data_IF_437044989612
#
_entry.id   IF_437044989612
#
_cell.length_a   1.000
_cell.length_b   1.000
_cell.length_c   1.000
_cell.angle_alpha   90.00
_cell.angle_beta   90.00
_cell.angle_gamma   90.00
#
_symmetry.space_group_name_H-M   'P 1'
#
loop_
_entity.id
_entity.type
_entity.pdbx_description
1 polymer ?
#
# COMPACT_ATOMS: atom_id res chain seq x y z
N UNK A 1 97.78 62.12 13.86
CA UNK A 1 98.98 62.96 13.01
C UNK A 1 97.67 63.05 11.60
N UNK A 2 96.72 63.93 11.57
CA UNK A 2 95.99 64.80 11.11
C UNK A 2 96.35 66.34 10.71
N UNK A 3 95.70 66.37 9.49
CA UNK A 3 95.89 67.72 8.58
C UNK A 3 95.43 66.93 7.36
N UNK A 4 95.01 68.00 6.53
CA UNK A 4 93.73 69.12 6.61
C UNK A 4 92.46 69.42 5.71
N UNK A 5 91.70 69.47 6.41
CA UNK A 5 90.37 70.72 6.32
C UNK A 5 90.53 71.12 4.93
N UNK A 6 89.96 71.11 3.80
CA UNK A 6 88.57 71.39 3.78
C UNK A 6 88.34 73.23 3.07
N UNK A 7 88.56 72.98 1.25
CA UNK A 7 87.92 74.25 1.08
C UNK A 7 86.75 73.88 -0.10
N UNK A 8 85.03 73.83 -0.28
CA UNK A 8 84.44 74.70 -0.43
C UNK A 8 84.36 75.02 -1.71
N UNK A 9 83.08 74.65 -2.44
CA UNK A 9 82.29 75.64 -3.37
C UNK A 9 82.21 74.98 -4.79
N UNK A 10 81.04 74.71 -5.32
CA UNK A 10 80.67 75.79 -6.86
C UNK A 10 80.65 74.50 -7.96
N UNK A 11 79.74 73.61 -7.85
CA UNK A 11 78.53 73.38 -9.06
C UNK A 11 78.66 74.63 -10.53
N UNK A 12 78.86 73.95 -11.63
CA UNK A 12 77.27 73.79 -12.04
C UNK A 12 77.17 72.83 -12.80
N UNK A 13 75.19 72.27 -12.84
CA UNK A 13 74.63 72.52 -13.19
C UNK A 13 74.81 71.68 -15.31
N UNK A 14 75.40 70.74 -16.06
CA UNK A 14 75.09 70.19 -17.38
C UNK A 14 73.41 69.59 -17.05
N UNK A 15 72.03 70.29 -17.14
CA UNK A 15 71.00 69.79 -18.19
C UNK A 15 71.08 69.77 -19.40
N UNK A 16 71.63 68.29 -19.74
CA UNK A 16 71.30 68.44 -21.42
C UNK A 16 69.63 67.60 -21.30
N UNK A 17 68.84 68.16 -22.34
CA UNK A 17 67.25 67.60 -22.30
C UNK A 17 67.54 67.05 -23.25
N UNK A 18 67.28 65.31 -22.94
CA UNK A 18 66.74 64.60 -24.20
C UNK A 18 65.26 64.39 -24.33
N UNK A 19 64.72 64.54 -25.10
CA UNK A 19 63.47 64.17 -25.50
C UNK A 19 63.23 62.37 -25.46
N UNK A 20 62.41 62.56 -24.18
CA UNK A 20 61.10 61.58 -23.66
C UNK A 20 60.29 61.61 -24.33
N UNK A 21 59.45 60.33 -25.27
CA UNK A 21 58.51 59.97 -25.89
C UNK A 21 57.77 59.47 -24.74
N UNK A 22 56.33 59.65 -25.10
CA UNK A 22 55.32 59.09 -24.08
C UNK A 22 55.68 57.50 -23.99
N UNK A 23 55.49 56.60 -22.57
CA UNK A 23 56.19 55.55 -22.83
C UNK A 23 55.08 54.74 -23.15
N UNK A 24 55.03 53.60 -24.08
CA UNK A 24 53.98 53.30 -24.61
C UNK A 24 53.63 52.33 -23.36
N UNK A 25 51.95 52.34 -22.86
CA UNK A 25 51.51 52.01 -21.89
C UNK A 25 51.77 50.33 -21.74
N UNK A 26 52.78 49.35 -21.21
CA UNK A 26 52.76 48.21 -21.00
C UNK A 26 50.98 47.82 -20.93
N UNK A 27 50.82 46.79 -21.88
CA UNK A 27 49.44 46.37 -21.15
C UNK A 27 49.57 45.42 -20.31
N UNK A 28 49.07 45.28 -18.96
CA UNK A 28 49.14 44.51 -18.21
C UNK A 28 48.58 43.48 -18.24
N UNK A 29 49.42 42.33 -18.39
CA UNK A 29 49.01 40.97 -18.40
C UNK A 29 47.79 40.13 -17.57
N UNK A 30 46.82 39.65 -18.28
CA UNK A 30 45.63 39.41 -17.24
C UNK A 30 45.55 37.76 -17.39
N UNK A 31 45.15 37.16 -16.32
CA UNK A 31 44.86 35.87 -16.43
C UNK A 31 43.74 35.46 -16.96
N UNK A 32 42.79 35.23 -18.36
CA UNK A 32 41.68 34.53 -18.60
C UNK A 32 41.72 33.38 -18.72
N UNK A 33 40.55 32.72 -18.35
CA UNK A 33 40.02 31.83 -18.36
C UNK A 33 38.47 31.45 -19.47
N UNK A 34 38.65 30.39 -20.56
CA UNK A 34 37.40 30.63 -21.32
C UNK A 34 36.65 29.62 -20.58
N UNK A 35 35.41 30.25 -20.41
CA UNK A 35 34.58 29.85 -20.23
C UNK A 35 33.71 28.81 -21.27
N UNK A 36 33.37 27.62 -21.35
CA UNK A 36 32.42 27.16 -21.89
C UNK A 36 31.36 26.95 -21.44
N UNK A 37 29.79 27.18 -21.52
CA UNK A 37 29.13 26.11 -21.32
C UNK A 37 28.40 24.79 -21.33
N UNK A 38 29.29 24.01 -20.37
CA UNK A 38 28.93 22.60 -20.12
C UNK A 38 27.30 22.63 -19.71
N UNK A 39 26.35 21.88 -20.22
CA UNK A 39 25.43 21.52 -20.01
C UNK A 39 25.24 20.42 -18.66
N UNK A 40 25.13 21.62 -17.37
CA UNK A 40 25.37 21.15 -16.18
C UNK A 40 23.63 20.88 -15.80
N UNK A 41 23.78 19.33 -15.70
CA UNK A 41 22.57 18.79 -15.12
C UNK A 41 22.39 18.41 -14.18
N UNK A 42 21.34 19.78 -13.17
CA UNK A 42 21.71 19.58 -11.93
C UNK A 42 20.42 18.04 -11.24
N UNK A 43 21.22 17.60 -10.52
CA UNK A 43 21.15 16.07 -10.28
C UNK A 43 20.18 16.95 -9.04
N UNK A 44 18.61 15.99 -8.74
CA UNK A 44 18.21 16.84 -7.49
C UNK A 44 18.09 15.54 -6.97
N UNK A 45 18.20 15.31 -5.40
CA UNK A 45 18.55 14.46 -4.78
C UNK A 45 17.53 14.27 -3.43
N UNK A 46 16.47 13.54 -3.36
CA UNK A 46 15.62 13.40 -2.88
C UNK A 46 15.22 12.45 -2.06
N UNK A 47 14.68 12.06 -0.90
CA UNK A 47 14.79 10.86 0.72
C UNK A 47 13.30 10.49 -0.25
N UNK A 48 12.90 9.27 -0.03
CA UNK A 48 11.75 8.89 -0.30
C UNK A 48 12.19 7.23 0.35
N UNK A 49 10.54 6.51 0.52
CA UNK A 49 10.67 5.31 0.81
C UNK A 49 9.81 4.61 0.08
N UNK A 50 10.84 2.97 0.35
CA UNK A 50 10.31 2.53 -0.63
C UNK A 50 8.95 1.38 0.01
N UNK A 51 7.88 1.34 -0.59
CA UNK A 51 6.52 0.08 0.03
C UNK A 51 6.53 -0.70 -0.73
N UNK A 52 5.77 -1.85 -0.42
CA UNK A 52 5.09 -2.49 -1.46
C UNK A 52 3.76 -1.58 -2.12
N UNK A 53 4.42 -2.53 -3.34
CA UNK A 53 2.74 -2.07 -4.69
C UNK A 53 1.51 -2.74 -3.61
N UNK A 54 1.58 -3.42 -3.13
CA UNK A 54 0.42 -4.56 -1.56
C UNK A 54 1.02 -4.18 -0.60
N UNK A 55 -0.03 -4.53 0.26
CA UNK A 55 0.24 -4.35 1.36
C UNK A 55 -1.24 -5.48 2.24
N UNK A 56 -1.00 -6.28 2.88
CA UNK A 56 -2.25 -6.78 3.16
C UNK A 56 -2.03 -7.24 4.52
N UNK A 57 -2.66 -6.71 5.30
CA UNK A 57 -3.08 -6.92 7.16
C UNK A 57 -4.32 -8.41 6.92
N UNK A 58 -3.46 -9.34 7.04
CA UNK A 58 -4.23 -10.91 7.40
C UNK A 58 -5.27 -10.76 8.74
N UNK A 59 -6.37 -10.75 9.12
CA UNK A 59 -6.97 -11.19 10.60
C UNK A 59 -8.10 -12.33 9.62
N UNK A 60 -8.20 -13.09 11.24
CA UNK A 60 -9.13 -14.19 11.10
C UNK A 60 -10.86 -13.47 11.27
N UNK A 61 -11.84 -13.78 10.13
CA UNK A 61 -12.75 -13.43 10.11
C UNK A 61 -13.36 -13.83 11.59
N UNK A 62 -13.17 -14.62 11.95
CA UNK A 62 -14.22 -15.05 13.37
C UNK A 62 -12.95 -14.93 14.80
N UNK A 63 -13.77 -15.08 15.82
CA UNK A 63 -12.39 -15.21 16.78
C UNK A 63 -12.77 -16.83 16.78
N UNK A 64 -11.23 -17.22 17.58
CA UNK A 64 -10.96 -18.58 17.61
C UNK A 64 -9.43 -19.13 18.06
N UNK A 65 -9.20 -20.53 18.59
CA UNK A 65 -8.04 -20.39 19.52
C UNK A 65 -7.34 -20.54 18.02
N UNK A 66 -6.26 -20.59 18.11
CA UNK A 66 -5.06 -21.25 16.77
C UNK A 66 -4.74 -22.47 17.58
N UNK A 67 -5.19 -23.32 16.50
CA UNK A 67 -4.89 -24.80 16.21
C UNK A 67 -3.23 -24.97 15.98
N UNK A 68 -2.97 -24.38 14.71
CA UNK A 68 -1.73 -24.55 14.06
C UNK A 68 -1.32 -23.54 12.82
N UNK A 69 -0.19 -23.14 12.93
CA UNK A 69 0.16 -21.74 12.15
C UNK A 69 1.00 -22.83 11.11
N UNK A 70 0.94 -22.96 9.78
CA UNK A 70 1.62 -23.46 8.74
C UNK A 70 2.68 -22.75 7.97
N UNK A 71 3.07 -21.87 8.66
CA UNK A 71 3.94 -20.65 7.73
C UNK A 71 4.91 -20.23 8.36
N UNK A 72 6.01 -19.89 8.34
CA UNK A 72 6.72 -18.92 9.25
C UNK A 72 6.84 -17.43 8.16
N UNK A 73 7.89 -16.86 9.60
CA UNK A 73 7.82 -15.31 9.06
C UNK A 73 9.10 -15.42 8.25
N UNK A 74 8.39 -14.67 7.04
CA UNK A 74 9.26 -14.50 5.79
C UNK A 74 9.50 -15.30 4.53
N UNK A 75 8.68 -16.59 4.73
CA UNK A 75 7.93 -17.68 4.01
C UNK A 75 7.47 -16.91 2.61
N UNK A 76 7.46 -17.49 1.22
CA UNK A 76 6.78 -17.27 0.34
C UNK A 76 5.36 -18.00 -0.09
N UNK A 77 4.15 -17.09 -0.25
CA UNK A 77 2.81 -17.95 -0.01
C UNK A 77 2.16 -17.66 -1.42
N UNK A 78 1.37 -18.33 -1.56
CA UNK A 78 0.57 -18.46 -2.39
C UNK A 78 -1.01 -18.01 -2.47
N UNK A 79 -2.03 -17.91 -3.27
CA UNK A 79 -3.26 -17.34 -3.16
C UNK A 79 -3.75 -19.11 -2.81
N UNK A 80 -4.97 -18.85 -1.85
CA UNK A 80 -5.21 -19.78 -1.25
C UNK A 80 -4.66 -21.11 -0.27
N UNK A 81 -3.51 -20.75 -0.44
CA UNK A 81 -2.67 -21.48 1.19
C UNK A 81 -2.96 -21.41 2.06
N UNK A 82 -3.26 -22.50 2.85
CA UNK A 82 -3.58 -22.29 4.63
C UNK A 82 -2.07 -21.76 5.26
N UNK A 83 -2.45 -20.83 5.27
CA UNK A 83 -1.44 -20.33 6.67
C UNK A 83 -1.78 -20.34 7.81
N UNK A 84 -2.67 -20.59 8.60
CA UNK A 84 -3.08 -20.95 9.80
C UNK A 84 -4.41 -21.55 9.86
N UNK A 85 -4.62 -22.65 11.03
CA UNK A 85 -6.02 -22.70 11.19
C UNK A 85 -6.42 -22.54 12.51
N UNK A 86 -7.52 -22.49 12.94
CA UNK A 86 -8.33 -22.11 14.01
C UNK A 86 -9.20 -23.12 14.41
N UNK A 87 -9.36 -23.15 15.99
CA UNK A 87 -10.00 -24.61 16.06
C UNK A 87 -11.84 -23.95 15.91
N UNK A 88 -12.55 -25.04 15.11
CA UNK A 88 -13.74 -24.76 14.71
C UNK A 88 -14.88 -25.70 15.23
N UNK A 89 -14.03 -25.87 16.63
CA UNK A 89 -15.43 -26.83 17.61
C UNK A 89 -17.08 -26.01 17.30
N UNK A 90 -16.83 -25.10 18.12
CA UNK A 90 -18.23 -24.03 18.08
C UNK A 90 -19.05 -24.16 17.00
N UNK A 91 -17.77 -23.75 15.71
CA UNK A 91 -18.96 -23.46 14.44
C UNK A 91 -19.47 -24.78 13.90
N UNK A 92 -18.42 -25.94 14.31
CA UNK A 92 -18.77 -27.31 13.28
C UNK A 92 -20.14 -27.43 14.00
N UNK A 93 -20.23 -27.42 15.57
CA UNK A 93 -21.68 -27.70 16.26
C UNK A 93 -22.83 -26.60 15.99
N UNK A 94 -22.67 -25.81 15.38
CA UNK A 94 -23.09 -24.79 14.88
C UNK A 94 -23.69 -25.09 13.44
N UNK A 95 -22.89 -25.38 12.69
CA UNK A 95 -23.35 -26.02 11.43
C UNK A 95 -24.21 -27.49 11.65
N UNK A 96 -23.57 -28.47 12.43
CA UNK A 96 -24.21 -29.59 12.55
C UNK A 96 -25.73 -29.16 12.96
N UNK A 97 -26.06 -28.25 13.99
CA UNK A 97 -27.32 -27.91 14.70
C UNK A 97 -28.27 -27.21 13.21
N UNK A 98 -27.88 -26.44 12.64
CA UNK A 98 -28.29 -25.75 11.58
C UNK A 98 -28.99 -26.91 10.48
N UNK A 99 -27.70 -27.72 9.74
CA UNK A 99 -28.41 -28.82 9.63
C UNK A 99 -29.06 -29.68 9.65
N UNK A 100 -29.40 -30.69 11.22
CA UNK A 100 -30.18 -30.97 11.89
C UNK A 100 -31.85 -29.75 11.68
N UNK A 101 -31.72 -28.60 11.68
CA UNK A 101 -32.79 -28.03 12.13
C UNK A 101 -33.09 -28.01 10.58
N UNK A 102 -32.49 -28.23 9.40
CA UNK A 102 -32.94 -28.03 7.95
C UNK A 102 -33.65 -29.20 7.82
N UNK A 103 -33.02 -30.33 8.12
CA UNK A 103 -33.98 -31.55 8.02
C UNK A 103 -34.84 -31.90 8.83
N UNK A 104 -35.23 -31.38 10.17
CA UNK A 104 -36.62 -31.22 10.55
C UNK A 104 -37.38 -30.41 9.84
N UNK A 105 -37.29 -29.32 9.57
CA UNK A 105 -38.16 -28.35 8.16
C UNK A 105 -38.44 -29.11 7.15
N UNK A 106 -37.50 -29.59 6.10
CA UNK A 106 -38.11 -30.79 5.25
C UNK A 106 -38.44 -32.03 5.16
N UNK A 107 -38.44 -32.63 7.06
CA UNK A 107 -39.32 -33.90 7.25
C UNK A 107 -40.57 -32.52 7.70
N UNK A 108 -40.81 -31.81 8.13
CA UNK A 108 -42.03 -31.45 8.56
C UNK A 108 -42.94 -30.86 7.10
N UNK A 109 -42.26 -30.09 6.03
CA UNK A 109 -42.72 -29.78 4.77
C UNK A 109 -43.30 -31.42 3.82
N UNK A 110 -42.27 -31.96 3.91
CA UNK A 110 -42.86 -33.28 3.10
C UNK A 110 -43.86 -34.16 3.80
N UNK A 111 -43.90 -34.55 5.08
CA UNK A 111 -45.66 -34.31 5.93
C UNK A 111 -46.59 -33.41 5.49
N UNK A 112 -46.29 -32.26 5.51
CA UNK A 112 -46.97 -31.50 4.93
C UNK A 112 -47.51 -30.81 3.46
N UNK A 113 -47.08 -31.57 2.76
CA UNK A 113 -47.26 -31.94 1.22
C UNK A 113 -48.22 -33.04 1.42
N UNK A 114 -47.27 -34.54 2.30
CA UNK A 114 -48.52 -35.52 1.85
C UNK A 114 -49.78 -35.53 2.31
N UNK A 115 -49.57 -34.87 3.90
CA UNK A 115 -51.54 -34.70 4.20
C UNK A 115 -51.92 -33.49 3.19
N UNK A 116 -51.93 -32.99 2.16
CA UNK A 116 -52.45 -31.86 1.54
C UNK A 116 -53.37 -32.60 0.40
N UNK A 117 -51.93 -33.94 -0.17
CA UNK A 117 -52.49 -34.81 -1.34
C UNK A 117 -53.12 -36.10 -0.69
N UNK A 118 -53.34 -36.41 0.67
CA UNK A 118 -54.30 -37.58 1.30
C UNK A 118 -55.53 -36.68 1.29
N UNK A 119 -55.91 -35.31 1.35
CA UNK A 119 -56.63 -34.60 1.66
C UNK A 119 -57.47 -34.36 0.44
N UNK A 120 -56.61 -34.08 -0.89
CA UNK A 120 -57.18 -33.82 -1.84
C UNK A 120 -57.80 -35.26 -2.46
N UNK A 121 -57.33 -36.61 -2.50
CA UNK A 121 -57.73 -37.75 -2.44
C UNK A 121 -59.23 -37.57 -1.90
N UNK A 122 -59.25 -37.39 -0.96
CA UNK A 122 -60.67 -38.05 0.17
C UNK A 122 -61.84 -36.75 -0.03
N UNK A 123 -61.42 -35.48 -0.91
CA UNK A 123 -61.79 -34.18 -1.18
C UNK A 123 -62.88 -34.91 -2.52
N UNK A 124 -61.96 -35.60 -3.52
CA UNK A 124 -62.24 -36.19 -4.74
C UNK A 124 -63.74 -36.92 -4.63
N UNK A 125 -63.09 -37.85 -3.39
CA UNK A 125 -64.37 -39.19 -2.66
C UNK A 125 -65.70 -38.40 -2.30
N UNK A 126 -65.37 -37.09 -1.82
CA UNK A 126 -66.48 -36.14 -1.10
C UNK A 126 -66.52 -36.41 0.57
N UNK A 127 -65.45 -37.37 0.90
CA UNK A 127 -65.00 -37.65 2.68
C UNK A 127 -65.10 -36.84 3.51
N UNK A 128 -64.35 -35.45 2.71
CA UNK A 128 -63.64 -34.28 3.87
C UNK A 128 -64.51 -33.12 3.15
N UNK A 129 -64.67 -31.94 3.88
CA UNK A 129 -65.19 -30.24 3.61
C UNK A 129 -64.09 -29.89 3.26
N UNK A 130 -64.39 -28.82 2.12
CA UNK A 130 -63.61 -27.73 1.58
C UNK A 130 -62.61 -27.21 2.13
N UNK A 131 -63.03 -26.61 3.70
CA UNK A 131 -62.85 -26.07 4.75
C UNK A 131 -61.24 -26.97 5.42
N UNK A 132 -61.54 -28.03 5.20
CA UNK A 132 -60.51 -29.36 5.76
C UNK A 132 -59.39 -29.09 5.01
N UNK A 133 -59.48 -29.45 3.74
CA UNK A 133 -58.91 -28.95 2.15
C UNK A 133 -57.73 -27.98 2.64
N UNK A 134 -58.17 -26.82 3.23
CA UNK A 134 -58.01 -25.06 2.86
C UNK A 134 -57.09 -24.83 3.81
N UNK A 135 -57.35 -25.90 4.90
CA UNK A 135 -57.17 -25.68 6.28
C UNK A 135 -55.32 -26.17 6.13
N UNK A 136 -55.62 -27.43 5.56
CA UNK A 136 -54.04 -28.18 4.75
C UNK A 136 -53.22 -27.44 4.25
N UNK A 137 -53.90 -26.82 3.09
CA UNK A 137 -52.90 -26.15 2.53
C UNK A 137 -52.66 -24.71 2.63
N UNK A 138 -52.92 -24.63 3.85
CA UNK A 138 -52.39 -22.91 4.23
C UNK A 138 -51.38 -23.48 5.29
N UNK A 139 -51.59 -24.93 6.08
CA UNK A 139 -50.26 -25.44 6.92
C UNK A 139 -49.37 -25.91 5.82
N UNK A 140 -49.21 -26.35 4.71
CA UNK A 140 -48.31 -26.23 3.65
C UNK A 140 -47.52 -25.17 3.70
N UNK A 141 -48.65 -24.28 2.99
CA UNK A 141 -47.98 -22.52 2.34
C UNK A 141 -46.70 -22.26 3.91
N UNK A 142 -47.16 -22.33 4.82
CA UNK A 142 -46.78 -22.14 6.06
C UNK A 142 -44.93 -22.68 6.46
N UNK A 143 -45.69 -23.94 5.88
CA UNK A 143 -43.97 -24.76 6.04
C UNK A 143 -43.02 -24.23 4.52
N UNK A 144 -43.63 -23.65 4.07
CA UNK A 144 -42.18 -22.83 3.05
C UNK A 144 -41.57 -21.82 3.32
#
# INVERSE_FOLDING_TARGET
>A
MNRLLWTLLLLPLAGCGEKTAPPVAQAKMVLAHTVRAGSAVAQAEYTGEVRARHEISLAFRVGGKLVARKVDVGDRVVAGQVLARLDAADLALSSSGAEANLAAVAAERAYAQAEVKRYRELRAQQFVSQASLDAKETALKSAE
#
